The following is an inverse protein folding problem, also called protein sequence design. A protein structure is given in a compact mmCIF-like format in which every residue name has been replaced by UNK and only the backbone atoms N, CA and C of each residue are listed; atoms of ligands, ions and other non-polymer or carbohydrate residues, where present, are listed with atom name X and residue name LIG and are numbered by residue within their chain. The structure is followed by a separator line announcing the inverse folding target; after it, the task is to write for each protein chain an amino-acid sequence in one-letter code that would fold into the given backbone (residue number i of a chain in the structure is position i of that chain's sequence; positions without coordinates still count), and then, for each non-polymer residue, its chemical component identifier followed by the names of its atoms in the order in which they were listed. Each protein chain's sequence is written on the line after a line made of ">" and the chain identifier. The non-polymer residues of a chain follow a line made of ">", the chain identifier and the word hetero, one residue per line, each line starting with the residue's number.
data_IF_974106652320
#
_entry.id   IF_974106652320
#
_cell.length_a   1.000
_cell.length_b   1.000
_cell.length_c   1.000
_cell.angle_alpha   90.00
_cell.angle_beta   90.00
_cell.angle_gamma   90.00
#
_symmetry.space_group_name_H-M   'P 1'
#
loop_
_entity.id
_entity.type
_entity.pdbx_description
1 polymer ?
#
# COMPACT_ATOMS: atom_id res chain seq x y z
N UNK A 1 71.44 -23.95 11.51
CA UNK A 1 70.11 -24.99 12.49
C UNK A 1 69.45 -23.88 12.97
N UNK A 2 68.13 -24.00 12.69
CA UNK A 2 67.03 -23.57 13.83
C UNK A 2 66.56 -22.34 12.62
N UNK A 3 64.86 -22.17 12.78
CA UNK A 3 63.93 -22.98 12.92
C UNK A 3 62.43 -22.04 12.23
N UNK A 4 61.88 -23.05 11.23
CA UNK A 4 60.92 -22.66 10.73
C UNK A 4 60.01 -22.70 11.69
N UNK A 5 59.30 -21.42 12.23
CA UNK A 5 57.64 -21.41 12.71
C UNK A 5 56.83 -20.45 11.94
N UNK A 6 56.04 -21.64 11.13
CA UNK A 6 54.87 -21.13 10.38
C UNK A 6 53.50 -21.11 11.63
N UNK A 7 52.95 -20.04 11.10
CA UNK A 7 51.78 -19.85 12.22
C UNK A 7 50.98 -20.37 11.87
N UNK A 8 49.53 -20.86 11.76
CA UNK A 8 48.42 -21.34 11.49
C UNK A 8 47.44 -20.35 11.33
N UNK A 9 46.72 -20.36 9.79
CA UNK A 9 45.71 -19.38 9.69
C UNK A 9 44.48 -19.54 10.13
N UNK A 10 43.48 -19.19 10.65
CA UNK A 10 42.44 -18.97 10.99
C UNK A 10 41.76 -18.51 10.06
N UNK A 11 41.13 -18.98 8.94
CA UNK A 11 40.14 -18.16 8.76
C UNK A 11 38.91 -18.79 9.34
N UNK A 12 38.49 -17.51 10.06
CA UNK A 12 36.99 -17.35 10.58
C UNK A 12 35.98 -16.80 9.55
N UNK A 13 34.89 -18.13 9.24
CA UNK A 13 33.81 -18.33 8.41
C UNK A 13 33.27 -17.66 8.70
N UNK A 14 33.02 -16.33 8.46
CA UNK A 14 31.75 -15.45 8.54
C UNK A 14 30.53 -15.95 8.03
N UNK A 15 29.76 -16.58 8.99
CA UNK A 15 27.94 -16.38 8.35
C UNK A 15 27.21 -15.28 7.77
N UNK A 16 27.19 -15.23 6.71
CA UNK A 16 26.61 -13.68 6.43
C UNK A 16 25.62 -13.82 5.94
N UNK A 17 24.73 -13.46 7.72
CA UNK A 17 23.30 -12.87 7.92
C UNK A 17 22.59 -12.59 6.57
N UNK A 18 21.51 -13.03 5.75
CA UNK A 18 21.29 -12.41 4.62
C UNK A 18 20.06 -11.22 5.17
N UNK A 19 20.84 -9.96 5.43
CA UNK A 19 20.50 -9.02 4.73
C UNK A 19 18.79 -8.73 3.98
N UNK A 20 17.67 -9.41 3.60
CA UNK A 20 16.87 -9.03 3.11
C UNK A 20 17.09 -7.36 3.14
N UNK A 21 17.85 -6.93 1.61
CA UNK A 21 17.77 -5.65 1.27
C UNK A 21 16.34 -4.88 1.62
N UNK A 22 15.66 -3.87 2.55
CA UNK A 22 15.03 -3.08 2.75
C UNK A 22 14.19 -2.56 1.21
N UNK A 23 15.11 -2.36 0.26
CA UNK A 23 14.74 -1.60 -0.97
C UNK A 23 13.94 -2.72 -1.81
N UNK A 24 14.62 -4.10 -1.68
CA UNK A 24 13.93 -5.32 -2.45
C UNK A 24 12.31 -5.57 -1.52
N UNK A 25 12.06 -5.01 -0.76
CA UNK A 25 10.49 -5.08 0.05
C UNK A 25 9.47 -3.88 -0.54
N UNK A 26 10.49 -2.73 -0.55
CA UNK A 26 9.67 -1.52 -1.26
C UNK A 26 9.52 -1.87 -2.73
N UNK A 27 10.42 -2.50 -3.48
CA UNK A 27 10.41 -3.02 -4.85
C UNK A 27 8.97 -4.02 -5.11
N UNK A 28 9.14 -4.77 -4.55
CA UNK A 28 7.94 -5.88 -4.67
C UNK A 28 6.93 -5.15 -3.69
N UNK A 29 6.64 -4.56 -3.05
CA UNK A 29 5.41 -3.80 -2.71
C UNK A 29 5.02 -2.72 -3.58
N UNK A 30 6.11 -1.78 -4.47
CA UNK A 30 5.10 -1.13 -5.36
C UNK A 30 4.81 -1.94 -6.84
N UNK A 31 5.41 -2.58 -7.03
CA UNK A 31 4.98 -3.87 -7.94
C UNK A 31 3.75 -4.40 -7.48
N UNK A 32 3.33 -5.09 -6.52
CA UNK A 32 2.35 -5.16 -6.08
C UNK A 32 1.04 -4.33 -6.35
N UNK A 33 1.51 -3.22 -5.83
CA UNK A 33 0.45 -1.90 -5.87
C UNK A 33 0.17 -1.66 -7.31
N UNK A 34 0.91 -1.87 -8.11
CA UNK A 34 0.82 -1.52 -9.55
C UNK A 34 -0.24 -2.21 -10.33
N UNK A 35 0.08 -3.36 -9.89
CA UNK A 35 -0.58 -5.05 -10.50
C UNK A 35 -1.87 -4.87 -10.02
N UNK A 36 -2.13 -4.56 -8.61
CA UNK A 36 -3.35 -4.50 -7.61
C UNK A 36 -4.09 -3.45 -8.28
N UNK A 37 -3.78 -1.98 -8.60
CA UNK A 37 -4.43 -1.08 -9.61
C UNK A 37 -4.55 -1.03 -10.39
N UNK A 38 -3.68 -2.44 -11.85
CA UNK A 38 -4.26 -2.37 -13.16
C UNK A 38 -5.38 -3.27 -13.10
N UNK A 39 -5.50 -4.36 -12.24
CA UNK A 39 -6.46 -5.08 -11.74
C UNK A 39 -7.92 -4.46 -11.30
N UNK A 40 -8.09 -3.18 -10.48
CA UNK A 40 -8.98 -2.45 -10.43
C UNK A 40 -9.48 -1.42 -11.34
N UNK A 41 -8.70 -1.27 -12.12
CA UNK A 41 -8.42 -0.53 -13.74
C UNK A 41 -9.69 -0.99 -14.68
N UNK A 42 -9.42 -2.81 -14.62
CA UNK A 42 -9.98 -3.74 -15.22
C UNK A 42 -11.18 -3.68 -15.14
N UNK A 43 -11.35 -4.32 -13.62
CA UNK A 43 -12.66 -4.61 -13.08
C UNK A 43 -13.67 -3.14 -13.13
N UNK A 44 -13.20 -1.99 -12.43
CA UNK A 44 -13.95 -1.11 -13.20
C UNK A 44 -14.44 -0.36 -14.72
N UNK A 45 -13.66 -1.04 -15.80
CA UNK A 45 -13.49 -1.38 -17.17
C UNK A 45 -14.53 -2.48 -17.66
N UNK A 46 -14.68 -3.63 -17.18
CA UNK A 46 -15.61 -4.37 -17.13
C UNK A 46 -17.02 -3.45 -16.48
N UNK A 47 -16.94 -3.46 -15.47
CA UNK A 47 -18.49 -2.69 -14.98
C UNK A 47 -18.98 -1.69 -15.43
N UNK A 48 -18.11 -0.84 -16.26
CA UNK A 48 -18.76 -0.03 -16.47
C UNK A 48 -19.04 0.32 -18.16
N UNK A 49 -18.31 -0.76 -18.75
CA UNK A 49 -18.46 -1.12 -20.49
C UNK A 49 -19.15 -1.89 -20.61
N UNK A 50 -19.00 -3.20 -19.97
CA UNK A 50 -19.54 -4.51 -19.86
C UNK A 50 -21.20 -5.27 -19.92
N UNK A 51 -21.19 -4.41 -18.82
CA UNK A 51 -22.49 -4.81 -17.80
C UNK A 51 -23.57 -3.75 -18.47
N UNK A 52 -24.87 -3.83 -18.86
CA UNK A 52 -25.74 -2.86 -19.12
C UNK A 52 -25.54 -1.61 -17.73
N UNK A 53 -26.10 -0.39 -17.97
CA UNK A 53 -26.05 0.48 -16.86
C UNK A 53 -27.70 0.38 -15.95
N UNK A 54 -27.54 0.06 -14.82
CA UNK A 54 -28.63 -0.28 -13.92
C UNK A 54 -29.27 -1.16 -13.20
N UNK A 55 -30.75 -1.28 -13.17
CA UNK A 55 -31.55 -2.54 -12.99
C UNK A 55 -31.68 -3.77 -13.97
N UNK A 56 -31.11 -2.73 -15.17
CA UNK A 56 -31.14 -3.65 -16.35
C UNK A 56 -30.10 -5.02 -16.24
N UNK A 57 -29.14 -4.78 -15.55
CA UNK A 57 -27.98 -6.26 -15.21
C UNK A 57 -28.75 -7.14 -14.48
N UNK A 58 -29.85 -7.26 -14.27
CA UNK A 58 -30.24 -7.92 -13.62
C UNK A 58 -30.77 -9.36 -14.41
N UNK A 59 -29.77 -10.37 -14.04
CA UNK A 59 -29.59 -11.96 -14.52
C UNK A 59 -28.39 -11.61 -15.32
N UNK A 60 -28.03 -10.49 -15.73
CA UNK A 60 -26.38 -10.86 -16.40
C UNK A 60 -25.69 -11.51 -15.68
N UNK A 61 -24.91 -11.96 -16.14
CA UNK A 61 -23.39 -13.27 -15.40
C UNK A 61 -22.72 -12.89 -17.15
N UNK A 62 -20.91 -12.41 -16.16
CA UNK A 62 -20.14 -12.69 -16.86
C UNK A 62 -18.97 -13.50 -16.26
N UNK A 63 -19.05 -14.73 -17.12
CA UNK A 63 -17.47 -15.40 -16.61
C UNK A 63 -18.28 -16.24 -15.41
N UNK A 64 -19.64 -16.27 -15.47
CA UNK A 64 -20.68 -17.31 -13.93
C UNK A 64 -20.59 -15.92 -12.62
N UNK A 65 -19.87 -15.02 -13.26
CA UNK A 65 -20.41 -13.72 -11.96
C UNK A 65 -21.52 -12.56 -12.20
N UNK A 66 -22.16 -12.48 -11.35
CA UNK A 66 -23.04 -11.77 -11.58
C UNK A 66 -22.36 -10.36 -11.55
N UNK A 67 -23.59 -8.95 -11.68
CA UNK A 67 -22.95 -7.80 -11.37
C UNK A 67 -22.79 -7.43 -10.34
N UNK A 68 -23.46 -8.06 -9.03
CA UNK A 68 -22.93 -7.89 -7.93
C UNK A 68 -21.74 -8.55 -7.13
N UNK A 69 -21.01 -9.86 -7.90
CA UNK A 69 -19.86 -10.38 -7.40
C UNK A 69 -18.60 -9.81 -7.82
N UNK A 70 -18.59 -8.66 -9.53
CA UNK A 70 -17.75 -7.96 -9.94
C UNK A 70 -17.91 -6.73 -9.11
N UNK A 71 -19.13 -5.98 -8.31
CA UNK A 71 -18.64 -4.97 -7.28
C UNK A 71 -17.82 -5.49 -6.21
N UNK A 72 -18.28 -6.65 -5.80
CA UNK A 72 -17.44 -6.80 -4.96
C UNK A 72 -16.00 -7.43 -5.13
N UNK A 73 -15.43 -7.87 -5.94
CA UNK A 73 -14.20 -7.67 -6.37
C UNK A 73 -13.54 -6.25 -6.54
N UNK A 74 -14.26 -5.46 -7.22
CA UNK A 74 -14.26 -4.14 -7.23
C UNK A 74 -13.39 -3.69 -6.07
N UNK A 75 -14.57 -3.82 -5.11
CA UNK A 75 -14.41 -3.38 -3.70
C UNK A 75 -13.33 -3.81 -2.87
N UNK A 76 -12.98 -5.44 -3.11
CA UNK A 76 -12.30 -5.98 -2.22
C UNK A 76 -10.89 -5.83 -2.74
N UNK A 77 -10.22 -5.32 -4.10
CA UNK A 77 -9.27 -4.66 -4.51
C UNK A 77 -8.86 -3.46 -4.14
N UNK A 78 -9.91 -2.41 -4.30
CA UNK A 78 -9.82 -1.23 -3.94
C UNK A 78 -9.47 -1.41 -1.89
N UNK A 79 -9.91 -1.87 -1.62
CA UNK A 79 -9.38 -2.38 -0.08
C UNK A 79 -7.90 -2.63 -0.09
N UNK A 80 -7.74 -3.49 -0.82
CA UNK A 80 -5.88 -3.80 -0.93
C UNK A 80 -5.42 -2.67 -1.27
N UNK A 81 -6.03 -2.21 -2.29
CA UNK A 81 -4.98 -1.25 -2.75
C UNK A 81 -5.00 0.26 -1.87
N UNK A 82 -5.93 0.26 -1.26
CA UNK A 82 -5.86 1.52 -0.04
C UNK A 82 -4.80 1.10 1.21
N UNK A 83 -5.05 -0.09 1.37
CA UNK A 83 -4.33 -0.34 2.82
C UNK A 83 -3.03 -0.59 2.00
N UNK A 84 -2.66 -1.29 1.08
CA UNK A 84 -1.14 -1.10 0.93
C UNK A 84 -0.45 -0.35 0.54
N UNK A 85 -1.34 0.75 -0.31
CA UNK A 85 -0.55 2.41 -0.06
C UNK A 85 -0.63 2.88 0.86
N UNK A 86 -1.17 2.76 2.10
CA UNK A 86 -1.15 3.16 3.68
C UNK A 86 0.30 2.69 3.66
N UNK A 87 0.44 1.41 3.98
CA UNK A 87 1.57 0.97 4.00
C UNK A 87 2.45 1.17 3.37
N UNK A 88 2.41 1.42 2.04
CA UNK A 88 3.65 2.54 1.19
C UNK A 88 4.11 3.90 1.71
N UNK A 89 2.92 4.31 1.83
CA UNK A 89 3.38 5.83 2.51
C UNK A 89 3.92 5.59 3.93
N UNK A 90 4.17 5.07 4.87
CA UNK A 90 4.19 4.90 6.02
C UNK A 90 5.80 4.41 5.57
N UNK A 91 6.04 3.54 4.55
CA UNK A 91 7.33 3.47 4.32
C UNK A 91 8.50 4.76 3.75
N UNK A 92 7.47 5.31 3.00
CA UNK A 92 8.50 6.24 2.42
C UNK A 92 8.49 7.71 3.33
N UNK A 93 7.55 7.91 4.95
CA UNK A 93 7.32 8.72 5.39
C UNK A 93 8.62 10.05 5.45
N UNK A 94 9.63 9.12 6.20
CA UNK A 94 10.76 9.61 6.00
C UNK A 94 11.01 10.50 4.83
N UNK A 95 11.26 10.02 3.91
CA UNK A 95 11.39 10.39 2.42
C UNK A 95 10.73 11.91 2.15
N UNK A 96 9.52 11.67 2.34
CA UNK A 96 8.05 12.33 2.39
C UNK A 96 8.69 14.23 3.02
N UNK A 97 8.75 13.58 4.60
CA UNK A 97 9.24 14.86 5.91
C UNK A 97 10.50 15.58 5.12
N UNK A 98 11.80 14.78 4.42
CA UNK A 98 12.81 15.49 4.21
C UNK A 98 12.39 16.02 2.78
N UNK A 99 11.82 15.79 1.84
CA UNK A 99 11.06 16.57 0.67
C UNK A 99 10.11 17.31 0.76
N UNK A 100 9.41 17.55 2.01
CA UNK A 100 8.83 18.91 2.29
C UNK A 100 9.23 19.92 3.40
N UNK A 101 10.21 19.48 4.15
CA UNK A 101 11.68 20.48 4.62
C UNK A 101 12.35 20.86 3.79
N UNK A 102 12.64 19.94 2.33
CA UNK A 102 13.57 20.73 2.11
C UNK A 102 13.56 21.29 0.97
N UNK A 103 11.97 21.30 -0.21
CA UNK A 103 11.01 22.03 -1.39
C UNK A 103 10.18 22.99 -0.74
N UNK A 104 9.33 22.90 0.76
CA UNK A 104 8.31 23.73 1.26
C UNK A 104 9.23 24.86 2.31
N UNK A 105 9.53 24.41 2.99
CA UNK A 105 9.75 25.48 4.19
C UNK A 105 11.41 25.91 3.80
N UNK A 106 12.28 24.88 3.01
CA UNK A 106 13.79 25.58 2.57
C UNK A 106 14.47 25.45 4.36
N UNK A 107 14.37 24.30 5.53
CA UNK A 107 14.87 24.18 6.35
C UNK A 107 15.64 23.36 6.43
N UNK A 108 16.74 22.83 7.11
CA UNK A 108 17.92 21.62 7.45
C UNK A 108 17.59 21.74 8.98
N UNK A 109 16.39 20.80 8.95
CA UNK A 109 15.74 20.16 10.30
C UNK A 109 16.92 18.68 10.43
N UNK A 110 17.32 18.74 12.25
CA UNK A 110 17.97 17.57 12.45
C UNK A 110 17.10 16.58 12.47
N UNK A 111 17.21 15.01 11.86
CA UNK A 111 16.52 14.21 11.78
C UNK A 111 15.88 13.23 13.03
N UNK A 112 14.36 13.65 13.02
CA UNK A 112 13.83 12.95 14.95
C UNK A 112 13.11 11.59 13.73
N UNK A 113 13.67 10.50 13.65
CA UNK A 113 12.93 9.33 13.35
C UNK A 113 11.58 8.53 13.89
N UNK A 114 11.79 8.91 15.35
CA UNK A 114 10.28 8.25 15.74
C UNK A 114 9.51 9.38 16.02
N UNK A 115 9.28 10.67 16.14
CA UNK A 115 8.21 11.51 16.23
C UNK A 115 7.43 11.89 15.22
N UNK A 116 8.43 12.04 13.41
CA UNK A 116 8.27 12.27 12.78
C UNK A 116 7.12 11.19 11.73
N UNK A 117 7.62 9.57 12.13
CA UNK A 117 6.25 8.50 11.68
C UNK A 117 5.05 8.28 12.42
N UNK A 118 5.35 8.93 13.68
CA UNK A 118 4.01 8.97 14.56
C UNK A 118 3.13 9.61 13.97
N UNK A 119 3.80 10.93 13.70
CA UNK A 119 2.74 12.05 13.37
C UNK A 119 2.22 11.63 11.55
N UNK A 120 2.95 10.83 10.60
CA UNK A 120 2.13 10.06 9.24
C UNK A 120 1.58 8.99 9.81
N UNK A 121 1.29 8.38 10.67
CA UNK A 121 0.62 7.35 11.20
C UNK A 121 -0.54 8.15 11.59
N UNK A 122 -0.14 9.21 12.64
CA UNK A 122 -1.52 9.64 13.05
C UNK A 122 -2.16 10.60 11.80
N UNK A 123 -1.85 11.18 10.76
CA UNK A 123 -2.49 12.21 10.20
C UNK A 123 -2.97 10.98 8.67
N UNK A 124 -2.27 9.89 8.62
CA UNK A 124 -3.28 8.54 7.67
C UNK A 124 -4.47 8.28 8.63
N UNK A 125 -3.92 7.64 9.42
CA UNK A 125 -5.12 7.07 10.57
C UNK A 125 -6.75 8.17 10.70
N UNK A 126 -6.71 9.92 10.94
CA UNK A 126 -7.36 10.41 10.95
C UNK A 126 -8.05 10.61 9.53
N UNK A 127 -7.60 10.43 8.20
CA UNK A 127 -8.22 10.40 6.85
C UNK A 127 -9.15 9.38 6.67
N UNK A 128 -8.63 8.49 7.16
CA UNK A 128 -9.26 7.09 6.78
C UNK A 128 -10.43 7.29 8.00
N UNK A 129 -10.68 7.66 9.20
CA UNK A 129 -11.56 7.42 10.00
C UNK A 129 -12.87 8.72 9.34
N UNK A 130 -12.24 9.79 8.53
CA UNK A 130 -13.21 10.96 8.07
C UNK A 130 -13.80 9.83 7.24
N UNK A 131 -12.95 9.75 5.81
CA UNK A 131 -13.84 8.90 5.05
C UNK A 131 -14.66 7.90 5.60
N UNK A 132 -14.75 7.09 6.54
CA UNK A 132 -15.44 5.74 7.50
C UNK A 132 -16.50 6.39 8.11
N UNK A 133 -16.42 7.91 8.73
CA UNK A 133 -17.82 8.73 9.49
C UNK A 133 -18.55 9.16 8.07
N UNK A 134 -17.73 9.37 7.24
CA UNK A 134 -18.60 10.25 5.92
C UNK A 134 -19.34 9.14 5.02
N UNK A 135 -18.78 7.32 5.19
CA UNK A 135 -19.61 6.21 4.71
C UNK A 135 -20.90 6.24 5.59
N UNK A 136 -20.47 6.19 6.83
CA UNK A 136 -21.67 5.62 7.50
C UNK A 136 -22.36 6.78 8.09
N UNK A 137 -22.34 8.47 7.72
CA UNK A 137 -23.09 8.97 7.53
C UNK A 137 -24.02 9.43 6.37
N UNK A 138 -23.92 8.73 5.32
CA UNK A 138 -24.16 8.31 3.84
C UNK A 138 -25.15 7.38 3.97
N UNK A 139 -24.25 6.50 4.58
CA UNK A 139 -25.80 5.20 4.74
C UNK A 139 -27.02 5.70 5.32
N UNK A 140 -26.94 6.27 6.67
CA UNK A 140 -27.76 6.79 7.04
C UNK A 140 -28.40 7.69 6.65
N UNK A 141 -28.34 8.60 5.48
CA UNK A 141 -28.77 9.58 4.94
C UNK A 141 -30.07 8.55 3.61
N UNK A 142 -30.02 7.04 3.53
CA UNK A 142 -30.59 6.30 2.52
C UNK A 142 -32.00 6.45 2.95
N UNK A 143 -32.90 7.00 2.27
CA UNK A 143 -34.40 7.00 2.64
C UNK A 143 -34.76 5.94 1.85
N UNK A 144 -35.56 4.64 2.24
CA UNK A 144 -36.14 3.50 1.43
C UNK A 144 -37.40 4.17 0.27
N UNK A 145 -37.66 4.12 -0.52
CA UNK A 145 -38.79 4.35 -1.43
C UNK A 145 -40.21 3.58 -0.63
N UNK A 146 -41.06 4.27 -0.35
CA UNK A 146 -42.04 3.86 0.25
C UNK A 146 -43.33 3.72 -1.01
#
# INVERSE_FOLDING_TARGET
>A
MNSVTEKPTSKTTATRKTRVSWSLINFFLDLLLLINFVVLMWVAAVLQFIFPVGANADGWTLWGGDIVAWQNIQFTTLCILTLGVTVHLMLHWNWICAVFNKQILKRTVPHSDGAETLVGVGLIAVIVHIIAIAMLFAKWSIVSPG
#
